data_IF_460367006247
#
_entry.id   IF_460367006247
#
_cell.length_a   1.000
_cell.length_b   1.000
_cell.length_c   1.000
_cell.angle_alpha   90.00
_cell.angle_beta   90.00
_cell.angle_gamma   90.00
#
_symmetry.space_group_name_H-M   'P 1'
#
loop_
_entity.id
_entity.type
_entity.pdbx_description
1 polymer ?
#
# COMPACT_ATOMS: atom_id res chain seq x y z
N UNK A 1 -15.96 -27.03 21.76
CA UNK A 1 -15.02 -26.69 21.39
C UNK A 1 -14.96 -25.36 20.44
N UNK A 2 -14.56 -24.01 20.90
CA UNK A 2 -14.58 -22.75 19.76
C UNK A 2 -13.82 -23.16 19.08
N UNK A 3 -13.89 -23.32 17.42
CA UNK A 3 -12.46 -23.26 16.71
C UNK A 3 -12.53 -21.75 15.82
N UNK A 4 -11.08 -21.72 16.50
CA UNK A 4 -10.55 -20.40 15.87
C UNK A 4 -10.51 -20.13 14.16
N UNK A 5 -11.52 -19.41 14.22
CA UNK A 5 -10.88 -18.91 12.41
C UNK A 5 -10.52 -18.36 12.15
N UNK A 6 -9.10 -18.16 11.13
CA UNK A 6 -8.20 -17.26 10.93
C UNK A 6 -9.11 -16.33 9.43
N UNK A 7 -8.72 -15.12 9.96
CA UNK A 7 -8.95 -14.34 8.85
C UNK A 7 -8.02 -14.57 7.60
N UNK A 8 -7.87 -14.10 6.22
CA UNK A 8 -7.19 -14.79 5.20
C UNK A 8 -5.68 -13.62 5.25
N UNK A 9 -6.47 -12.78 5.71
CA UNK A 9 -5.22 -11.79 6.43
C UNK A 9 -4.21 -12.33 7.60
N UNK A 10 -4.82 -13.06 8.47
CA UNK A 10 -3.91 -14.00 9.19
C UNK A 10 -3.35 -14.95 9.09
N UNK A 11 -4.25 -15.91 8.00
CA UNK A 11 -3.17 -16.90 7.32
C UNK A 11 -2.04 -16.96 6.46
N UNK A 12 -2.22 -15.32 5.95
CA UNK A 12 -0.89 -15.06 4.56
C UNK A 12 -0.23 -14.50 5.75
N UNK A 13 -0.20 -13.72 6.85
CA UNK A 13 0.73 -13.32 7.52
C UNK A 13 1.50 -14.62 8.01
N UNK A 14 1.27 -15.49 8.57
CA UNK A 14 1.75 -16.90 8.75
C UNK A 14 2.14 -17.67 7.71
N UNK A 15 1.97 -17.37 6.25
CA UNK A 15 2.24 -18.28 5.59
C UNK A 15 3.71 -17.42 5.27
N UNK A 16 4.04 -15.66 5.61
CA UNK A 16 4.87 -15.05 5.03
C UNK A 16 4.51 -14.07 3.79
N UNK A 17 3.05 -14.18 3.45
CA UNK A 17 2.60 -13.82 2.05
C UNK A 17 1.79 -12.21 2.82
N UNK A 18 2.00 -11.57 3.71
CA UNK A 18 1.49 -10.80 4.38
C UNK A 18 2.61 -9.59 4.51
N UNK A 19 2.24 -8.17 4.12
CA UNK A 19 2.97 -7.05 3.45
C UNK A 19 3.07 -5.83 4.50
N UNK A 20 4.11 -4.99 5.25
CA UNK A 20 3.60 -3.85 5.27
C UNK A 20 4.71 -2.88 4.36
N UNK A 21 4.50 -1.75 3.67
CA UNK A 21 5.17 -0.82 2.97
C UNK A 21 5.06 0.61 3.70
N UNK A 22 5.75 0.79 4.36
CA UNK A 22 5.69 2.38 5.27
C UNK A 22 6.62 3.05 4.08
N UNK A 23 5.95 4.59 4.06
CA UNK A 23 7.10 5.32 3.30
C UNK A 23 6.70 6.69 4.58
N UNK A 24 7.60 7.01 4.75
CA UNK A 24 7.95 8.36 5.44
C UNK A 24 9.48 9.04 4.19
N UNK A 25 8.29 10.28 3.69
CA UNK A 25 9.20 11.66 3.20
C UNK A 25 8.65 12.82 3.56
N UNK A 26 9.71 13.56 3.55
CA UNK A 26 9.78 15.15 3.92
C UNK A 26 10.31 15.38 2.12
N UNK A 27 9.19 16.92 1.69
CA UNK A 27 9.37 17.50 0.86
C UNK A 27 9.00 16.94 -0.28
N UNK A 28 8.04 16.34 -0.36
CA UNK A 28 7.13 15.28 -1.17
C UNK A 28 6.50 16.68 -2.50
N UNK A 29 7.01 16.79 -3.41
CA UNK A 29 5.80 17.89 -4.27
C UNK A 29 4.53 17.73 -4.03
N UNK A 30 3.99 18.54 -4.65
CA UNK A 30 2.35 18.76 -4.62
C UNK A 30 1.78 17.76 -5.56
N UNK A 31 2.48 17.16 -6.64
CA UNK A 31 2.14 15.90 -7.16
C UNK A 31 2.98 14.76 -7.15
N UNK A 32 3.75 14.90 -6.28
CA UNK A 32 4.22 13.25 -5.98
C UNK A 32 3.14 12.56 -5.19
N UNK A 33 3.51 11.28 -5.93
CA UNK A 33 3.05 10.17 -5.16
C UNK A 33 3.54 9.73 -3.79
N UNK A 34 3.25 9.84 -2.90
CA UNK A 34 3.94 9.75 -1.24
C UNK A 34 4.51 7.70 -1.73
N UNK A 35 3.32 7.41 -2.28
CA UNK A 35 4.10 5.90 -2.28
C UNK A 35 3.37 5.00 -3.32
N UNK A 36 3.92 4.45 -3.85
CA UNK A 36 3.54 4.13 -5.62
C UNK A 36 3.69 2.44 -4.57
N UNK A 37 2.77 1.30 -5.33
CA UNK A 37 2.83 -0.02 -4.86
C UNK A 37 2.24 -0.81 -6.35
N UNK A 38 3.27 -1.66 -7.03
CA UNK A 38 2.79 -2.49 -8.15
C UNK A 38 2.70 -3.79 -7.77
N UNK A 39 1.83 -4.49 -7.79
CA UNK A 39 2.12 -6.25 -7.91
C UNK A 39 2.82 -6.62 -9.23
N UNK A 40 3.80 -7.09 -8.92
CA UNK A 40 4.53 -8.23 -9.92
C UNK A 40 4.80 -9.11 -9.91
N UNK A 41 3.96 -9.70 -9.41
CA UNK A 41 3.28 -11.25 -8.97
C UNK A 41 2.66 -11.50 -10.31
N UNK A 42 2.91 -12.62 -10.96
CA UNK A 42 2.40 -12.82 -12.86
C UNK A 42 1.30 -13.52 -12.42
N UNK A 43 0.72 -14.04 -11.40
CA UNK A 43 -0.64 -14.97 -11.22
C UNK A 43 -1.47 -14.60 -9.34
N UNK A 44 -0.77 -14.08 -8.69
CA UNK A 44 -1.24 -13.88 -7.63
C UNK A 44 -1.67 -12.53 -7.42
N UNK A 45 -3.18 -12.34 -7.15
CA UNK A 45 -3.59 -10.90 -6.58
C UNK A 45 -2.84 -10.69 -5.32
N UNK A 46 -2.70 -9.15 -5.20
CA UNK A 46 -2.70 -8.86 -3.67
C UNK A 46 -3.43 -7.91 -3.27
N UNK A 47 -3.72 -8.57 -2.26
CA UNK A 47 -5.49 -7.66 -1.34
C UNK A 47 -4.63 -6.56 -0.46
N UNK A 48 -5.23 -5.54 -0.29
CA UNK A 48 -5.16 -4.16 0.30
C UNK A 48 -5.86 -4.55 1.89
N UNK A 49 -5.16 -4.48 2.45
CA UNK A 49 -6.10 -5.06 4.01
C UNK A 49 -6.02 -3.55 4.28
N UNK A 50 -5.72 -2.55 4.62
CA UNK A 50 -5.85 -1.16 4.67
C UNK A 50 -4.64 -0.11 4.37
N UNK A 51 -4.74 1.37 4.31
CA UNK A 51 -3.77 2.24 3.67
C UNK A 51 -3.74 3.03 5.08
N UNK A 52 -2.71 3.46 5.59
CA UNK A 52 -2.53 4.68 6.78
C UNK A 52 -2.07 5.71 6.55
N UNK A 53 -2.27 6.85 6.57
CA UNK A 53 -1.22 8.01 6.46
C UNK A 53 -1.80 9.56 7.87
N UNK A 54 -0.43 9.72 7.35
CA UNK A 54 -0.86 10.69 7.97
C UNK A 54 0.20 12.16 7.76
N UNK A 55 0.17 13.41 8.04
CA UNK A 55 0.63 14.62 7.51
C UNK A 55 0.82 15.31 9.00
N UNK A 56 2.03 16.52 8.89
CA UNK A 56 2.32 18.10 9.56
C UNK A 56 1.35 18.98 9.02
N UNK A 57 0.13 18.93 8.08
CA UNK A 57 -0.45 19.68 7.63
C UNK A 57 -1.98 19.57 7.78
N UNK A 58 -2.84 20.05 7.33
CA UNK A 58 -4.57 19.47 6.77
C UNK A 58 -4.25 19.38 5.35
N UNK A 59 -5.02 17.86 5.57
CA UNK A 59 -4.63 17.35 3.84
C UNK A 59 -6.01 16.48 3.54
N UNK A 60 -5.70 15.78 2.49
CA UNK A 60 -6.86 14.57 2.31
C UNK A 60 -5.62 13.29 1.77
N UNK A 61 -5.94 12.23 2.63
CA UNK A 61 -5.38 10.90 1.90
C UNK A 61 -6.33 10.71 1.22
N UNK A 62 -5.82 10.19 -0.57
CA UNK A 62 -6.23 9.63 -1.49
C UNK A 62 -5.53 8.57 -2.02
N UNK A 63 -6.17 7.27 -2.33
CA UNK A 63 -5.95 6.59 -2.62
C UNK A 63 -6.19 6.01 -4.19
N UNK A 64 -4.99 6.06 -4.56
CA UNK A 64 -6.26 6.16 -6.85
C UNK A 64 -5.37 5.08 -7.57
N UNK A 65 -6.12 4.38 -8.55
CA UNK A 65 -5.51 3.53 -9.68
C UNK A 65 -4.14 4.00 -10.28
N UNK A 66 -2.87 3.59 -10.70
CA UNK A 66 -2.12 3.95 -11.42
C UNK A 66 -2.15 3.38 -13.13
N UNK A 67 -2.72 4.23 -13.87
CA UNK A 67 -3.22 3.88 -15.14
C UNK A 67 -2.68 3.75 -16.33
N UNK A 68 -1.04 4.72 -16.05
CA UNK A 68 0.03 4.53 -17.19
C UNK A 68 0.81 3.72 -17.03
N UNK A 69 1.63 3.25 -18.45
CA UNK A 69 2.87 2.26 -18.41
C UNK A 69 3.63 2.64 -16.88
N UNK A 70 3.41 1.90 -15.70
CA UNK A 70 4.54 1.80 -14.61
C UNK A 70 5.70 2.58 -14.68
N UNK A 71 6.31 4.10 -14.72
CA UNK A 71 8.11 4.01 -14.85
C UNK A 71 7.89 4.58 -13.89
N UNK A 72 8.44 4.17 -12.29
CA UNK A 72 8.56 4.08 -11.56
C UNK A 72 10.14 5.03 -11.22
N UNK A 73 9.57 6.60 -11.11
CA UNK A 73 10.63 7.79 -10.93
C UNK A 73 10.82 8.08 -9.66
N UNK A 74 11.45 7.34 -8.37
CA UNK A 74 11.32 7.63 -7.16
C UNK A 74 12.45 7.04 -6.05
N UNK A 75 11.94 6.70 -5.05
CA UNK A 75 13.18 5.96 -3.94
C UNK A 75 12.43 4.65 -4.03
N UNK A 76 13.52 3.62 -4.22
CA UNK A 76 12.86 2.37 -4.51
C UNK A 76 12.53 2.02 -2.50
N UNK A 77 11.05 1.52 -2.10
CA UNK A 77 11.16 0.78 -0.73
C UNK A 77 11.22 -0.57 -0.87
N UNK A 78 11.35 -1.11 0.24
CA UNK A 78 11.45 -2.32 0.49
C UNK A 78 10.44 -3.17 1.41
N UNK A 79 9.36 -3.78 0.50
CA UNK A 79 8.08 -3.99 1.39
C UNK A 79 9.07 -4.71 2.63
N UNK A 80 8.60 -5.01 3.93
CA UNK A 80 8.52 -5.64 5.22
C UNK A 80 7.58 -6.85 5.62
N UNK A 81 8.23 -8.29 5.24
CA UNK A 81 7.35 -9.16 5.39
C UNK A 81 6.89 -9.30 6.71
N UNK A 82 5.49 -9.14 7.40
CA UNK A 82 4.72 -9.92 8.16
C UNK A 82 4.93 -10.95 9.30
N UNK A 83 5.62 -11.92 8.82
CA UNK A 83 5.71 -13.11 9.22
C UNK A 83 6.79 -13.69 9.72
N UNK A 84 6.92 -13.88 11.23
CA UNK A 84 8.55 -14.41 12.21
C UNK A 84 9.19 -15.59 11.82
N UNK A 85 8.88 -16.24 11.00
CA UNK A 85 9.03 -17.70 10.75
C UNK A 85 9.22 -18.23 9.41
N UNK A 86 8.43 -17.52 8.04
CA UNK A 86 8.11 -18.03 6.84
C UNK A 86 9.10 -16.71 6.02
N UNK A 87 9.86 -15.98 6.27
CA UNK A 87 9.64 -14.81 5.13
C UNK A 87 10.61 -15.16 4.08
N UNK A 88 9.38 -15.00 3.30
CA UNK A 88 9.84 -15.22 1.47
C UNK A 88 10.03 -13.62 1.16
N UNK A 89 10.78 -13.42 0.27
CA UNK A 89 11.24 -11.80 -0.59
C UNK A 89 9.19 -11.33 -1.41
N UNK A 90 9.71 -10.07 -1.38
CA UNK A 90 8.46 -9.42 -1.87
C UNK A 90 8.25 -9.43 -3.13
N UNK A 91 7.25 -9.50 -4.07
CA UNK A 91 7.22 -9.69 -5.33
C UNK A 91 6.12 -8.46 -5.71
N UNK A 92 6.25 -7.24 -4.94
CA UNK A 92 5.83 -5.89 -5.20
C UNK A 92 6.98 -5.34 -5.55
N UNK A 93 6.90 -4.25 -6.16
CA UNK A 93 7.59 -3.25 -6.57
C UNK A 93 7.01 -1.90 -6.25
N UNK A 94 7.81 -1.15 -5.16
CA UNK A 94 7.17 -0.18 -4.45
C UNK A 94 8.63 1.24 -4.22
N UNK A 95 7.60 2.32 -4.74
CA UNK A 95 8.84 3.41 -4.75
C UNK A 95 7.57 4.49 -3.84
N UNK A 96 8.33 5.09 -3.10
CA UNK A 96 8.22 6.73 -2.17
C UNK A 96 8.71 7.70 -2.83
N UNK A 97 8.10 9.65 -3.05
CA UNK A 97 8.54 10.04 -3.92
C UNK A 97 8.12 10.15 -5.53
N UNK A 98 7.11 9.62 -5.67
CA UNK A 98 6.97 8.81 -7.10
C UNK A 98 6.30 9.56 -8.18
N UNK A 99 7.20 10.76 -9.07
CA UNK A 99 7.24 11.07 -10.01
C UNK A 99 6.62 10.90 -11.28
N UNK A 100 6.86 10.06 -11.70
CA UNK A 100 6.22 9.02 -12.80
C UNK A 100 4.89 8.43 -13.61
N UNK A 101 3.97 8.39 -12.44
CA UNK A 101 2.74 8.35 -12.42
C UNK A 101 1.76 8.98 -13.01
N UNK A 102 0.78 8.94 -13.18
CA UNK A 102 -0.54 9.40 -13.19
C UNK A 102 -1.36 9.05 -12.37
N UNK A 103 -2.30 9.56 -11.92
CA UNK A 103 -3.48 9.48 -11.04
C UNK A 103 -4.79 9.16 -12.04
N UNK A 104 -5.39 7.66 -11.64
CA UNK A 104 -6.03 7.01 -12.14
C UNK A 104 -7.61 7.34 -11.24
N UNK A 105 -8.07 6.38 -11.14
CA UNK A 105 -9.57 6.28 -10.56
C UNK A 105 -9.29 6.47 -9.24
N UNK A 106 -9.75 7.02 -8.16
CA UNK A 106 -9.66 7.41 -7.01
C UNK A 106 -10.42 6.22 -6.27
N UNK A 107 -9.96 5.53 -5.09
CA UNK A 107 -10.42 4.17 -4.90
C UNK A 107 -10.79 4.27 -3.31
N UNK A 108 -10.05 5.11 -2.59
CA UNK A 108 -10.43 5.82 -1.49
C UNK A 108 -9.75 7.21 -1.03
N UNK A 109 -11.09 7.62 0.38
CA UNK A 109 -10.35 9.29 0.15
C UNK A 109 -10.79 9.53 1.84
N UNK A 110 -10.11 10.55 2.44
CA UNK A 110 -10.08 10.86 3.81
C UNK A 110 -9.68 12.13 4.50
N UNK A 111 -10.00 12.81 5.09
CA UNK A 111 -9.61 13.90 5.21
C UNK A 111 -8.37 13.76 6.61
N UNK A 112 -7.21 14.22 6.75
CA UNK A 112 -6.12 13.90 7.48
C UNK A 112 -5.95 15.25 7.94
N UNK A 113 -6.03 15.18 9.66
CA UNK A 113 -5.36 16.42 10.33
C UNK A 113 -3.84 16.60 10.58
N UNK A 114 -3.27 18.15 10.82
CA UNK A 114 -2.08 18.15 11.34
C UNK A 114 -1.06 17.11 12.07
N UNK A 115 -2.04 16.51 12.97
CA UNK A 115 -1.46 15.67 13.83
C UNK A 115 -2.04 14.38 13.90
N UNK A 116 -1.91 13.50 13.95
CA UNK A 116 -2.23 11.95 14.07
C UNK A 116 -2.36 11.07 12.46
N UNK A 117 -2.54 10.18 12.67
CA UNK A 117 -2.88 9.32 11.39
C UNK A 117 -4.35 9.16 11.46
N UNK A 118 -4.75 8.61 10.45
CA UNK A 118 -5.81 8.08 9.52
C UNK A 118 -5.83 7.04 9.02
N UNK A 119 -6.73 6.06 8.68
CA UNK A 119 -6.88 4.51 7.97
C UNK A 119 -7.71 4.60 7.28
N UNK A 120 -7.81 4.11 5.71
CA UNK A 120 -8.51 3.62 5.16
C UNK A 120 -8.68 1.91 5.12
N UNK A 121 -9.73 0.98 6.00
CA UNK A 121 -9.88 -0.17 6.02
C UNK A 121 -10.85 -0.59 4.79
N UNK A 122 -10.30 -1.37 4.02
CA UNK A 122 -10.40 -2.34 2.61
C UNK A 122 -10.98 -3.94 3.23
N UNK A 123 -9.98 -4.36 4.39
CA UNK A 123 -10.27 -5.75 4.90
C UNK A 123 -10.20 -6.77 3.31
N UNK A 124 -9.19 -6.41 2.62
CA UNK A 124 -9.32 -7.00 1.06
C UNK A 124 -10.46 -6.67 -0.16
N UNK A 125 -11.16 -5.69 0.25
CA UNK A 125 -11.85 -4.92 -0.94
C UNK A 125 -11.60 -4.50 -1.70
N UNK A 126 -9.71 -4.20 -1.91
CA UNK A 126 -9.11 -3.19 -2.51
C UNK A 126 -7.70 -4.23 -3.33
N UNK A 127 -8.28 -4.87 -4.46
CA UNK A 127 -7.27 -5.91 -4.96
C UNK A 127 -6.66 -5.29 -6.11
N UNK A 128 -4.98 -5.74 -6.17
CA UNK A 128 -4.02 -5.02 -7.18
C UNK A 128 -3.71 -6.61 -7.72
N UNK A 129 -4.29 -6.91 -8.90
CA UNK A 129 -4.08 -8.11 -9.58
C UNK A 129 -2.50 -8.09 -10.63
N UNK A 130 -2.24 -8.80 -10.84
CA UNK A 130 -1.12 -9.42 -11.53
C UNK A 130 -0.66 -7.87 -12.49
N UNK A 131 0.29 -7.44 -12.47
CA UNK A 131 0.67 -5.90 -13.13
C UNK A 131 -0.86 -4.81 -13.03
N UNK A 132 -1.07 -4.45 -12.27
CA UNK A 132 -1.90 -3.62 -11.69
C UNK A 132 -1.09 -2.85 -10.23
N UNK A 133 -1.03 -1.32 -10.45
CA UNK A 133 -0.82 -0.41 -9.36
C UNK A 133 -1.59 0.03 -8.74
N UNK A 134 -1.39 0.64 -7.46
CA UNK A 134 -1.93 1.98 -6.57
C UNK A 134 -0.44 2.95 -6.43
N UNK A 135 -1.21 4.16 -6.28
CA UNK A 135 -0.60 5.26 -5.94
C UNK A 135 -1.64 5.78 -4.38
N UNK A 136 -0.31 6.58 -3.46
CA UNK A 136 -1.15 7.12 -2.25
C UNK A 136 -0.63 8.05 -2.19
N UNK A 137 -1.48 9.75 -2.23
CA UNK A 137 -1.41 10.59 -1.98
C UNK A 137 -1.62 11.24 -1.17
N UNK A 138 -0.99 12.57 -0.02
CA UNK A 138 -1.25 13.29 0.44
C UNK A 138 -1.61 14.31 -0.27
N UNK A 139 -2.99 15.25 -0.51
CA UNK A 139 -3.48 16.50 -0.66
C UNK A 139 -3.67 17.49 0.19
N UNK A 140 -2.52 18.49 0.11
CA UNK A 140 -2.07 19.31 1.10
C UNK A 140 -0.59 20.06 0.47
N UNK A 141 -0.25 21.35 1.57
CA UNK A 141 0.91 21.59 1.28
C UNK A 141 1.76 21.09 2.50
N UNK A 142 1.97 19.72 2.75
CA UNK A 142 2.84 19.35 4.35
C UNK A 142 4.48 19.41 3.68
N UNK A 143 4.93 19.67 5.02
CA UNK A 143 6.84 19.50 4.57
C UNK A 143 6.96 17.81 4.77
N UNK A 144 6.02 17.32 5.77
CA UNK A 144 6.27 16.05 6.23
C UNK A 144 5.45 15.38 5.47
N UNK A 145 5.28 14.16 5.34
CA UNK A 145 4.21 13.05 4.98
C UNK A 145 4.48 11.54 5.26
N UNK A 146 3.55 10.83 5.71
CA UNK A 146 3.97 9.71 6.29
C UNK A 146 3.20 8.45 5.45
N UNK A 147 3.02 6.84 5.47
CA UNK A 147 1.96 6.36 5.08
C UNK A 147 2.54 4.56 5.21
N UNK A 148 1.87 4.42 5.07
CA UNK A 148 1.49 2.65 5.37
C UNK A 148 0.54 1.95 4.73
N UNK A 149 0.81 1.19 3.87
CA UNK A 149 -0.27 0.28 2.70
C UNK A 149 0.56 -1.08 3.06
N UNK A 150 -0.78 -1.51 4.06
CA UNK A 150 -1.05 -3.12 4.42
C UNK A 150 -1.56 -3.79 3.48
N UNK A 151 -1.09 -5.24 3.25
CA UNK A 151 -1.48 -6.10 2.28
C UNK A 151 -0.94 -7.27 2.23
N UNK A 152 -1.36 -8.10 1.30
CA UNK A 152 -0.91 -9.45 1.42
C UNK A 152 -1.27 -10.12 0.01
N UNK A 153 -0.65 -11.01 -0.36
CA UNK A 153 -1.04 -11.91 -1.66
C UNK A 153 -1.53 -13.69 -1.17
N UNK A 154 -2.53 -13.54 -1.92
CA UNK A 154 -3.21 -14.99 -1.78
C UNK A 154 -2.52 -15.70 -1.73
N UNK A 155 -3.53 -16.42 -1.04
CA UNK A 155 -2.84 -17.98 -0.42
C UNK A 155 -3.20 -19.06 -1.38
N UNK A 156 -2.25 -19.99 -2.29
CA UNK A 156 -2.91 -20.80 -3.64
C UNK A 156 -3.79 -21.61 -2.22
N UNK A 157 -5.42 -22.33 -2.18
CA UNK A 157 -5.22 -23.33 -1.50
C UNK A 157 -4.58 -24.82 -2.16
N UNK A 158 -3.96 -25.62 -0.83
CA UNK A 158 -3.32 -26.62 -0.88
C UNK A 158 -3.99 -27.66 -1.89
N UNK A 159 -3.85 -27.86 -3.19
CA UNK A 159 -4.45 -28.82 -3.83
C UNK A 159 -4.68 -30.23 -3.90
#
# INVERSE_FOLDING_TARGET
>A
MATLILTPWQAAARAGLAWAIPNASADINTADTVLACRNDNEIRPFYIHSVMAGSDAVGELVVHRITAAYTSAGTAITPINLSDVDAVTSELTCHGDETGNTQGDIVGKIGVPVSGMREIVYNGGLILQPGHAIGVDIVGEPTLNWCVVLGYFEIEDAA
#
